data_IF_343061783026
#
_entry.id   IF_343061783026
#
_cell.length_a   1.000
_cell.length_b   1.000
_cell.length_c   1.000
_cell.angle_alpha   90.00
_cell.angle_beta   90.00
_cell.angle_gamma   90.00
#
_symmetry.space_group_name_H-M   'P 1'
#
loop_
_entity.id
_entity.type
_entity.pdbx_description
1 polymer ?
#
# COMPACT_ATOMS: atom_id res chain seq x y z
N UNK A 1 -22.65 -33.90 -38.20
CA UNK A 1 -22.90 -33.13 -36.73
C UNK A 1 -24.33 -32.47 -36.89
N UNK A 2 -24.34 -32.21 -35.80
CA UNK A 2 -26.00 -31.26 -35.46
C UNK A 2 -25.07 -29.99 -35.59
N UNK A 3 -26.85 -28.99 -35.55
CA UNK A 3 -26.36 -27.63 -36.38
C UNK A 3 -26.02 -27.15 -34.83
N UNK A 4 -26.26 -27.38 -33.43
CA UNK A 4 -25.55 -26.81 -32.32
C UNK A 4 -24.19 -27.46 -32.39
N UNK A 5 -23.56 -28.06 -32.87
CA UNK A 5 -22.36 -28.40 -33.18
C UNK A 5 -20.96 -27.96 -34.16
N UNK A 6 -22.10 -28.10 -35.17
CA UNK A 6 -21.97 -26.81 -36.35
C UNK A 6 -21.77 -25.58 -35.76
N UNK A 7 -22.47 -24.98 -35.12
CA UNK A 7 -22.41 -23.74 -34.66
C UNK A 7 -21.21 -23.27 -33.61
N UNK A 8 -20.91 -24.10 -32.26
CA UNK A 8 -20.27 -24.41 -31.32
C UNK A 8 -18.56 -24.84 -32.88
N UNK A 9 -18.90 -25.34 -33.47
CA UNK A 9 -17.49 -25.36 -34.32
C UNK A 9 -17.07 -24.48 -35.42
N UNK A 10 -18.11 -23.75 -35.85
CA UNK A 10 -17.89 -22.54 -36.87
C UNK A 10 -17.75 -23.33 -38.34
N UNK A 11 -18.08 -23.93 -38.11
CA UNK A 11 -18.67 -25.06 -39.46
C UNK A 11 -19.83 -24.47 -40.30
N UNK A 12 -19.61 -24.66 -42.02
CA UNK A 12 -20.53 -24.60 -42.84
C UNK A 12 -21.19 -23.36 -42.59
N UNK A 13 -22.91 -22.75 -42.63
CA UNK A 13 -23.20 -21.07 -42.55
C UNK A 13 -23.17 -20.53 -41.57
N UNK A 14 -22.14 -21.36 -40.00
CA UNK A 14 -21.57 -20.61 -39.24
C UNK A 14 -20.19 -20.18 -38.74
N UNK A 15 -19.71 -20.29 -40.26
CA UNK A 15 -17.70 -19.89 -40.37
C UNK A 15 -17.66 -18.65 -40.17
N UNK A 16 -18.67 -17.48 -40.37
CA UNK A 16 -18.28 -16.63 -40.65
C UNK A 16 -19.18 -15.45 -39.57
N UNK A 17 -18.54 -15.99 -37.83
CA UNK A 17 -19.73 -15.90 -36.90
C UNK A 17 -19.16 -14.40 -36.35
N UNK A 18 -19.69 -13.27 -36.21
CA UNK A 18 -19.13 -12.29 -35.35
C UNK A 18 -18.22 -12.61 -33.65
N UNK A 19 -17.13 -11.27 -33.75
CA UNK A 19 -16.49 -11.89 -32.90
C UNK A 19 -16.96 -11.79 -31.25
N UNK A 20 -18.01 -11.08 -31.31
CA UNK A 20 -18.80 -10.87 -29.80
C UNK A 20 -20.27 -10.99 -29.60
N UNK A 21 -21.12 -10.43 -31.20
CA UNK A 21 -22.31 -11.22 -31.24
C UNK A 21 -22.61 -12.34 -31.37
N UNK A 22 -23.55 -13.10 -30.67
CA UNK A 22 -23.84 -14.51 -31.02
C UNK A 22 -24.54 -15.46 -32.73
N UNK A 23 -23.98 -13.96 -33.89
CA UNK A 23 -24.48 -13.98 -34.95
C UNK A 23 -23.85 -14.53 -36.10
N UNK A 24 -23.78 -15.05 -36.85
CA UNK A 24 -23.29 -15.80 -37.94
C UNK A 24 -24.11 -15.18 -39.14
N UNK A 25 -23.36 -14.96 -40.57
CA UNK A 25 -24.02 -14.64 -41.80
C UNK A 25 -23.40 -16.21 -42.81
N UNK A 26 -24.44 -16.42 -43.21
CA UNK A 26 -24.55 -17.84 -43.84
C UNK A 26 -23.90 -16.88 -45.77
N UNK A 27 -23.67 -18.38 -46.27
CA UNK A 27 -23.46 -17.91 -48.08
C UNK A 27 -24.50 -16.96 -48.79
N UNK A 28 -25.58 -17.49 -48.28
CA UNK A 28 -26.40 -16.55 -48.83
C UNK A 28 -27.16 -15.92 -47.93
N UNK A 29 -26.38 -14.86 -47.41
CA UNK A 29 -25.94 -13.59 -46.81
C UNK A 29 -27.30 -13.12 -45.72
N UNK A 30 -27.89 -14.71 -44.97
CA UNK A 30 -28.90 -14.32 -44.03
C UNK A 30 -28.06 -14.45 -42.74
N UNK A 31 -28.84 -13.86 -42.24
CA UNK A 31 -28.34 -13.85 -40.32
C UNK A 31 -28.72 -14.84 -39.37
N UNK A 32 -27.92 -15.60 -38.86
CA UNK A 32 -28.61 -17.02 -38.13
C UNK A 32 -27.85 -16.92 -36.70
N UNK A 33 -28.50 -17.29 -36.00
CA UNK A 33 -28.05 -17.36 -34.47
C UNK A 33 -26.68 -18.17 -34.49
N UNK A 34 -25.69 -17.79 -34.36
CA UNK A 34 -24.19 -18.46 -33.40
C UNK A 34 -23.59 -18.42 -32.63
N UNK A 35 -22.80 -19.31 -32.06
CA UNK A 35 -21.41 -19.04 -31.10
C UNK A 35 -20.46 -17.91 -31.79
N UNK A 36 -20.11 -17.02 -30.59
CA UNK A 36 -18.99 -16.25 -31.08
C UNK A 36 -17.76 -16.24 -31.58
N UNK A 37 -17.38 -16.12 -32.44
CA UNK A 37 -15.74 -16.68 -33.25
C UNK A 37 -15.02 -16.99 -31.79
N UNK A 38 -14.97 -16.60 -30.73
CA UNK A 38 -14.00 -17.07 -29.73
C UNK A 38 -14.43 -17.99 -28.78
N UNK A 39 -15.35 -18.37 -28.82
CA UNK A 39 -16.40 -19.41 -28.12
C UNK A 39 -16.04 -20.92 -29.15
N UNK A 40 -15.89 -20.45 -30.45
CA UNK A 40 -16.17 -21.60 -31.23
C UNK A 40 -14.52 -21.82 -31.35
N UNK A 41 -13.26 -20.93 -31.36
CA UNK A 41 -11.98 -21.02 -31.49
C UNK A 41 -11.72 -22.17 -29.92
N UNK A 42 -12.63 -21.83 -28.67
CA UNK A 42 -12.46 -22.89 -27.66
C UNK A 42 -13.28 -24.30 -27.72
N UNK A 43 -14.54 -24.25 -28.93
CA UNK A 43 -15.14 -25.85 -28.81
C UNK A 43 -13.93 -26.91 -29.98
N UNK A 44 -13.27 -25.53 -31.39
CA UNK A 44 -12.02 -26.05 -31.96
C UNK A 44 -11.27 -26.83 -30.93
N UNK A 45 -10.11 -26.10 -30.53
CA UNK A 45 -9.54 -26.54 -29.88
C UNK A 45 -9.81 -27.64 -28.77
N UNK A 46 -10.69 -27.69 -28.07
CA UNK A 46 -11.51 -29.23 -27.27
C UNK A 46 -11.61 -29.97 -28.08
N UNK A 47 -12.34 -29.77 -29.37
CA UNK A 47 -12.03 -31.16 -29.91
C UNK A 47 -11.23 -32.03 -30.69
N UNK A 48 -10.28 -30.65 -30.95
CA UNK A 48 -8.78 -31.48 -31.38
C UNK A 48 -8.16 -31.82 -30.37
N UNK A 49 -8.21 -31.83 -28.65
CA UNK A 49 -7.56 -32.51 -28.13
C UNK A 49 -8.29 -33.45 -27.57
N UNK A 50 -9.15 -33.56 -28.42
CA UNK A 50 -10.09 -35.03 -28.05
C UNK A 50 -10.15 -35.99 -29.20
N UNK A 51 -9.06 -35.66 -30.38
CA UNK A 51 -8.93 -36.40 -31.45
C UNK A 51 -10.22 -35.94 -32.50
N UNK A 52 -10.94 -35.21 -32.08
CA UNK A 52 -12.12 -35.51 -33.09
C UNK A 52 -12.12 -34.26 -34.32
N UNK A 53 -11.07 -33.43 -33.77
CA UNK A 53 -10.86 -32.66 -35.13
C UNK A 53 -9.51 -32.85 -35.45
N UNK A 54 -8.63 -33.16 -36.81
CA UNK A 54 -7.21 -33.14 -37.05
C UNK A 54 -6.53 -32.06 -36.64
N UNK A 55 -5.45 -32.40 -36.69
CA UNK A 55 -4.05 -31.23 -36.35
C UNK A 55 -3.67 -31.63 -37.78
N UNK A 56 -3.63 -30.03 -38.29
CA UNK A 56 -3.43 -29.99 -39.82
C UNK A 56 -2.04 -28.99 -39.30
N UNK A 57 -1.06 -29.24 -40.39
CA UNK A 57 0.26 -28.27 -40.25
C UNK A 57 0.76 -27.97 -41.51
N UNK A 58 1.26 -26.80 -41.49
CA UNK A 58 2.06 -25.84 -42.34
C UNK A 58 2.83 -26.63 -42.74
N UNK A 59 3.25 -27.05 -44.47
CA UNK A 59 3.89 -27.72 -44.94
C UNK A 59 5.68 -27.26 -45.19
N UNK A 60 5.63 -25.39 -45.17
CA UNK A 60 6.87 -25.33 -45.30
C UNK A 60 7.66 -25.02 -43.77
N UNK A 61 6.65 -24.79 -42.66
CA UNK A 61 7.26 -24.42 -41.68
C UNK A 61 6.89 -25.53 -40.82
N UNK A 62 6.55 -26.48 -40.33
CA UNK A 62 6.63 -28.13 -39.79
C UNK A 62 5.44 -27.53 -38.42
N UNK A 63 4.82 -26.11 -38.44
CA UNK A 63 4.73 -26.22 -37.18
C UNK A 63 2.87 -26.29 -37.53
N UNK A 64 1.77 -26.37 -36.54
CA UNK A 64 0.20 -26.45 -36.66
C UNK A 64 0.08 -25.08 -37.55
N UNK A 65 -0.81 -25.12 -38.22
CA UNK A 65 -1.86 -24.57 -39.28
C UNK A 65 -1.90 -23.25 -38.66
N UNK A 66 -2.02 -22.12 -39.50
CA UNK A 66 -2.14 -20.56 -38.12
C UNK A 66 -3.85 -20.31 -38.26
N UNK A 67 -4.58 -21.56 -38.51
CA UNK A 67 -6.35 -21.41 -37.83
C UNK A 67 -6.01 -21.96 -36.26
N UNK A 68 -5.14 -23.58 -36.58
CA UNK A 68 -4.81 -23.97 -35.01
C UNK A 68 -4.10 -23.38 -34.35
N UNK A 69 -3.39 -22.27 -34.82
CA UNK A 69 -2.73 -21.66 -33.66
C UNK A 69 -3.64 -20.76 -33.20
N UNK A 70 -4.38 -19.87 -34.17
CA UNK A 70 -5.42 -18.56 -33.60
C UNK A 70 -6.62 -19.21 -32.69
N UNK A 71 -6.75 -20.46 -32.97
CA UNK A 71 -7.98 -21.10 -32.38
C UNK A 71 -7.16 -21.33 -30.81
N UNK A 72 -6.50 -22.23 -30.56
CA UNK A 72 -4.86 -22.13 -29.45
C UNK A 72 -4.98 -20.86 -28.89
N UNK A 73 -4.62 -19.97 -29.23
CA UNK A 73 -4.48 -18.22 -28.77
C UNK A 73 -5.80 -18.03 -28.69
N UNK A 74 -6.87 -17.70 -28.94
CA UNK A 74 -8.32 -17.57 -28.34
C UNK A 74 -8.83 -18.80 -27.11
N UNK A 75 -8.24 -19.63 -26.71
CA UNK A 75 -8.85 -20.60 -26.03
C UNK A 75 -7.73 -20.17 -24.41
N UNK A 76 -6.57 -19.66 -25.31
CA UNK A 76 -5.24 -19.43 -24.26
C UNK A 76 -5.76 -17.57 -23.53
N UNK A 77 -6.80 -17.17 -24.35
CA UNK A 77 -6.44 -16.02 -24.17
C UNK A 77 -8.28 -15.57 -23.45
N UNK A 78 -8.93 -16.91 -23.77
CA UNK A 78 -10.16 -17.14 -22.52
C UNK A 78 -10.06 -17.70 -21.55
N UNK A 79 -9.19 -18.61 -21.28
CA UNK A 79 -8.72 -18.93 -20.08
C UNK A 79 -7.94 -18.58 -18.92
N UNK A 80 -6.81 -17.84 -19.62
CA UNK A 80 -5.85 -17.00 -19.10
C UNK A 80 -5.53 -15.48 -19.16
N UNK A 81 -6.66 -14.79 -19.99
CA UNK A 81 -6.55 -13.52 -20.03
C UNK A 81 -5.25 -13.16 -21.10
N UNK A 82 -4.27 -13.79 -21.31
CA UNK A 82 -2.93 -13.66 -21.59
C UNK A 82 -3.13 -13.92 -23.37
N UNK A 83 -3.92 -14.56 -23.90
CA UNK A 83 -4.04 -14.28 -25.41
C UNK A 83 -3.48 -13.12 -26.54
N UNK A 84 -3.68 -11.79 -25.60
CA UNK A 84 -3.28 -10.85 -25.63
C UNK A 84 -2.13 -10.30 -25.60
N UNK A 85 -0.94 -11.13 -24.96
CA UNK A 85 0.29 -10.96 -24.57
C UNK A 85 1.36 -11.03 -25.40
N UNK A 86 0.78 -12.13 -26.53
CA UNK A 86 2.39 -12.58 -27.32
C UNK A 86 2.74 -11.63 -28.20
N UNK A 87 3.49 -10.89 -27.96
CA UNK A 87 4.68 -10.25 -28.53
C UNK A 87 4.40 -10.20 -30.24
N UNK A 88 4.06 -9.73 -31.32
CA UNK A 88 4.14 -9.72 -32.63
C UNK A 88 5.70 -9.45 -33.01
N UNK A 89 5.64 -9.78 -34.04
CA UNK A 89 7.38 -9.77 -34.57
C UNK A 89 7.52 -7.93 -35.22
N UNK A 90 8.55 -7.31 -34.43
CA UNK A 90 8.22 -5.90 -35.16
C UNK A 90 8.37 -5.70 -36.88
N UNK A 91 6.97 -5.74 -37.20
CA UNK A 91 6.64 -4.57 -38.33
C UNK A 91 5.18 -4.97 -38.90
N UNK A 92 4.41 -5.20 -38.06
CA UNK A 92 3.15 -5.10 -38.74
C UNK A 92 2.65 -3.61 -38.49
N UNK A 93 2.73 -3.03 -39.56
CA UNK A 93 1.49 -1.67 -40.04
C UNK A 93 0.34 -1.93 -40.09
N UNK A 94 -0.19 -1.21 -39.03
CA UNK A 94 -1.50 -1.59 -38.15
C UNK A 94 -2.33 -0.55 -37.39
N UNK A 95 -3.09 0.00 -37.57
CA UNK A 95 -3.51 1.34 -36.71
C UNK A 95 -3.94 0.95 -35.87
N UNK A 96 -3.92 1.76 -34.01
CA UNK A 96 -4.26 1.81 -33.17
C UNK A 96 -4.02 0.77 -31.50
N UNK A 97 -2.90 1.20 -31.15
CA UNK A 97 -2.05 0.93 -30.29
C UNK A 97 -2.87 0.97 -29.00
N UNK A 98 -3.58 -0.22 -28.19
CA UNK A 98 -4.15 -0.08 -27.35
C UNK A 98 -3.39 -0.12 -26.00
N UNK A 99 -3.02 0.74 -25.68
CA UNK A 99 -2.31 1.31 -24.47
C UNK A 99 -3.45 0.36 -23.06
N UNK A 100 -2.05 -0.56 -22.33
CA UNK A 100 -3.08 -1.48 -21.83
C UNK A 100 -3.41 -0.57 -20.48
N UNK A 101 -4.09 -0.64 -19.59
CA UNK A 101 -4.94 -0.30 -18.61
C UNK A 101 -3.97 -0.67 -17.72
N UNK A 102 -3.70 0.63 -16.80
CA UNK A 102 -2.48 0.84 -16.22
C UNK A 102 -2.79 0.00 -14.96
N UNK A 103 -1.66 -1.49 -14.15
CA UNK A 103 -1.69 -1.85 -13.42
C UNK A 103 -2.23 -1.28 -11.59
N UNK A 104 -2.39 -2.39 -10.87
CA UNK A 104 -2.84 -1.48 -9.43
C UNK A 104 -0.63 -0.87 -8.91
N UNK A 105 0.17 -1.97 -9.41
CA UNK A 105 1.70 -1.87 -8.85
C UNK A 105 2.13 -0.15 -9.79
N UNK A 106 1.08 0.39 -10.92
CA UNK A 106 1.55 1.38 -11.86
C UNK A 106 0.88 3.03 -11.05
N UNK A 107 -0.72 2.32 -10.66
CA UNK A 107 -1.60 3.64 -10.23
C UNK A 107 -0.70 3.90 -8.67
N UNK A 108 -0.18 2.68 -7.78
CA UNK A 108 -0.05 2.78 -6.51
C UNK A 108 1.36 1.75 -5.96
N UNK A 109 2.51 2.57 -6.59
CA UNK A 109 3.58 1.54 -6.44
C UNK A 109 3.94 1.84 -5.01
N UNK A 110 3.35 2.24 -3.89
CA UNK A 110 3.91 2.26 -2.59
C UNK A 110 2.11 1.49 -1.59
N UNK A 111 1.82 0.86 -2.17
CA UNK A 111 0.55 -0.17 -1.36
C UNK A 111 -0.28 0.99 -0.78
N UNK A 112 -0.46 2.37 -0.92
CA UNK A 112 -1.48 2.40 -0.08
C UNK A 112 -3.15 2.12 -0.06
N UNK A 113 -3.45 1.42 -1.52
CA UNK A 113 -4.41 0.37 -1.61
C UNK A 113 -4.57 -0.55 -1.49
N UNK A 114 -5.56 -1.58 -0.85
CA UNK A 114 -5.58 -2.57 -1.19
C UNK A 114 -6.35 -3.20 -2.15
N UNK A 115 -6.84 -2.31 -3.49
CA UNK A 115 -7.36 -2.33 -4.35
C UNK A 115 -6.72 -1.07 -5.73
N UNK A 116 -7.10 -1.66 -6.93
CA UNK A 116 -6.37 -1.13 -7.98
C UNK A 116 -7.23 0.33 -7.85
N UNK A 117 -7.10 1.28 -7.48
CA UNK A 117 -7.13 2.81 -8.31
C UNK A 117 -7.84 3.01 -9.58
N UNK A 118 -8.79 4.19 -9.17
CA UNK A 118 -8.74 4.83 -10.29
C UNK A 118 -8.65 5.74 -11.50
N UNK A 119 -7.32 6.19 -10.34
CA UNK A 119 -6.50 7.33 -11.17
C UNK A 119 -4.66 6.69 -10.31
N UNK A 120 -3.89 7.49 -11.13
CA UNK A 120 -2.16 7.40 -9.99
C UNK A 120 -2.66 8.03 -8.88
N UNK A 121 -1.99 7.70 -7.53
CA UNK A 121 -2.55 8.00 -6.25
C UNK A 121 -1.22 9.19 -6.46
N UNK A 122 -0.38 9.36 -7.29
CA UNK A 122 0.50 11.10 -7.41
C UNK A 122 -1.03 12.22 -7.98
N UNK A 123 -1.93 11.67 -8.51
CA UNK A 123 -2.57 12.50 -9.01
C UNK A 123 -4.50 12.73 -8.01
N UNK A 124 -3.71 12.37 -6.91
CA UNK A 124 -5.01 12.34 -5.75
C UNK A 124 -5.00 14.06 -5.27
N UNK A 125 -6.03 14.49 -5.05
CA UNK A 125 -6.14 15.97 -5.08
C UNK A 125 -6.66 16.03 -3.59
N UNK A 126 -6.44 17.05 -2.94
CA UNK A 126 -6.50 17.41 -1.35
C UNK A 126 -6.20 18.44 -0.84
N UNK A 127 -7.10 19.21 0.18
CA UNK A 127 -6.64 20.69 0.58
C UNK A 127 -6.54 20.26 1.97
N UNK A 128 -4.83 20.41 2.42
CA UNK A 128 -4.11 20.13 3.75
C UNK A 128 -3.07 21.59 4.01
N UNK A 129 -4.10 22.49 4.70
CA UNK A 129 -3.19 23.75 5.18
C UNK A 129 -2.57 23.54 5.88
N UNK A 130 -1.06 23.93 6.14
CA UNK A 130 0.05 23.82 6.65
C UNK A 130 -0.29 24.23 8.61
N UNK A 131 0.23 23.62 9.21
CA UNK A 131 0.48 24.35 10.77
C UNK A 131 1.73 25.01 10.92
N UNK A 132 1.16 26.42 11.84
CA UNK A 132 2.63 26.43 12.73
C UNK A 132 3.50 25.32 13.52
N UNK A 133 4.96 25.35 13.12
CA UNK A 133 5.80 24.36 13.55
C UNK A 133 6.29 25.42 14.91
N UNK A 134 6.46 24.40 15.77
CA UNK A 134 7.68 25.08 16.51
C UNK A 134 9.43 25.67 16.03
N UNK A 135 9.78 24.14 15.27
CA UNK A 135 10.68 24.30 14.66
C UNK A 135 10.69 24.21 13.17
N UNK A 136 11.05 25.34 12.14
CA UNK A 136 10.43 25.44 11.03
C UNK A 136 10.43 24.25 10.04
N UNK A 137 12.31 23.94 10.38
CA UNK A 137 12.65 22.97 9.42
C UNK A 137 13.78 22.06 10.29
N UNK A 138 14.16 20.24 9.85
CA UNK A 138 15.03 19.82 9.96
C UNK A 138 16.42 20.16 9.26
N UNK A 139 17.17 20.20 10.56
CA UNK A 139 18.44 20.61 9.57
C UNK A 139 19.14 19.45 9.42
N UNK A 140 19.50 19.39 8.37
CA UNK A 140 20.56 17.77 7.04
C UNK A 140 21.73 18.50 8.13
N UNK A 141 21.84 16.97 8.84
CA UNK A 141 23.39 16.84 8.75
C UNK A 141 24.29 15.67 8.29
N UNK A 142 25.52 15.38 8.37
CA UNK A 142 26.35 14.34 7.78
C UNK A 142 25.94 12.79 8.79
N UNK A 143 26.53 11.69 8.40
CA UNK A 143 26.83 10.60 9.27
C UNK A 143 27.68 11.09 10.40
N UNK A 144 28.50 11.94 10.55
CA UNK A 144 29.73 12.12 11.07
C UNK A 144 28.78 12.89 12.80
N UNK A 145 28.35 13.58 12.42
CA UNK A 145 27.02 14.63 13.33
C UNK A 145 26.52 13.19 14.19
N UNK A 146 26.02 12.30 14.14
CA UNK A 146 25.74 11.31 14.82
C UNK A 146 26.44 10.40 15.58
N UNK A 147 27.62 11.04 15.10
CA UNK A 147 29.00 9.74 15.82
C UNK A 147 29.07 9.51 17.11
N UNK A 148 29.24 8.20 18.05
CA UNK A 148 28.88 8.05 18.98
C UNK A 148 27.72 7.92 19.89
N UNK A 149 26.46 8.19 18.99
CA UNK A 149 25.19 7.85 19.90
C UNK A 149 24.56 7.45 19.33
N UNK A 150 23.87 6.79 20.37
CA UNK A 150 22.85 5.11 20.00
C UNK A 150 21.72 5.91 19.29
N UNK A 151 21.18 5.09 18.32
CA UNK A 151 20.02 5.37 17.50
C UNK A 151 19.28 4.32 17.45
N UNK A 152 18.21 4.34 18.40
CA UNK A 152 16.88 3.96 18.40
C UNK A 152 15.86 3.67 17.69
N UNK A 153 15.53 2.01 17.37
CA UNK A 153 14.50 2.35 16.27
C UNK A 153 12.80 2.73 16.88
N UNK A 154 12.53 3.88 16.03
CA UNK A 154 10.87 4.47 15.94
C UNK A 154 10.16 3.83 14.97
N UNK A 155 9.37 3.02 14.65
CA UNK A 155 8.56 2.59 13.78
C UNK A 155 7.45 3.71 13.76
N UNK A 156 7.60 4.93 12.85
CA UNK A 156 6.78 5.81 12.70
C UNK A 156 5.43 5.54 11.49
N UNK A 157 4.64 5.96 11.82
CA UNK A 157 3.22 5.91 10.61
C UNK A 157 3.70 7.13 9.48
N UNK A 158 3.78 7.56 8.22
CA UNK A 158 3.78 8.30 7.18
C UNK A 158 2.70 9.88 7.58
N UNK A 159 1.87 10.07 8.82
CA UNK A 159 1.23 10.86 8.53
C UNK A 159 2.05 12.18 8.80
N UNK A 160 1.41 13.75 8.17
CA UNK A 160 2.22 15.28 7.92
C UNK A 160 1.50 15.55 9.03
N UNK A 161 1.41 16.78 9.77
CA UNK A 161 1.19 17.66 10.21
C UNK A 161 0.23 18.68 9.96
N UNK A 162 -1.07 19.10 9.84
CA UNK A 162 -1.72 20.37 9.61
C UNK A 162 -3.53 19.69 9.47
N UNK A 163 -4.08 20.93 8.74
CA UNK A 163 -5.75 20.27 8.83
C UNK A 163 -6.31 20.12 7.18
N UNK A 164 -6.40 18.87 7.17
CA UNK A 164 -7.02 18.63 6.00
C UNK A 164 -8.47 19.11 5.82
N UNK A 165 -8.60 20.07 4.71
CA UNK A 165 -10.47 19.74 4.54
C UNK A 165 -11.20 19.22 3.26
N UNK A 166 -10.16 18.77 2.98
CA UNK A 166 -11.04 18.24 1.72
C UNK A 166 -9.98 16.61 0.93
N UNK A 167 -10.97 16.26 0.21
CA UNK A 167 -10.31 15.13 -1.11
C UNK A 167 -10.92 14.76 -2.13
N UNK A 168 -10.27 15.18 -2.77
CA UNK A 168 -10.78 14.76 -4.19
C UNK A 168 -12.41 15.72 -4.78
N UNK A 169 -11.53 16.84 -4.50
CA UNK A 169 -12.81 18.33 -5.31
C UNK A 169 -14.28 17.92 -3.70
N UNK A 170 -13.93 16.99 -3.17
CA UNK A 170 -14.88 17.50 -1.74
C UNK A 170 -14.36 18.27 -0.69
N UNK A 171 -15.19 19.29 -0.06
CA UNK A 171 -14.77 20.24 0.95
C UNK A 171 -15.13 18.73 1.77
N UNK A 172 -14.72 18.96 3.55
CA UNK A 172 -15.12 18.62 4.79
C UNK A 172 -15.92 19.02 5.42
N UNK A 173 -17.07 18.38 5.95
CA UNK A 173 -18.03 19.74 7.23
C UNK A 173 -16.81 19.92 8.26
N UNK A 174 -16.23 19.19 8.77
CA UNK A 174 -15.39 19.16 9.95
C UNK A 174 -14.11 18.67 9.11
N UNK A 175 -13.00 19.93 9.55
CA UNK A 175 -11.62 19.40 8.87
C UNK A 175 -11.39 18.58 9.97
N UNK A 176 -10.04 18.11 9.33
CA UNK A 176 -9.42 16.77 9.98
C UNK A 176 -7.81 17.10 10.42
N UNK A 177 -7.47 17.34 11.80
CA UNK A 177 -6.24 17.78 12.24
C UNK A 177 -5.32 16.90 11.99
N UNK A 178 -3.96 16.82 11.38
CA UNK A 178 -2.98 16.00 11.35
C UNK A 178 -2.24 16.14 12.27
N UNK A 179 -1.60 15.07 13.03
CA UNK A 179 -0.52 15.57 13.93
C UNK A 179 -0.13 14.22 13.65
N UNK A 180 1.54 13.89 13.16
CA UNK A 180 1.53 12.56 13.70
C UNK A 180 2.89 12.43 12.52
N UNK A 181 3.00 11.20 12.37
CA UNK A 181 4.48 11.02 11.86
C UNK A 181 6.27 11.66 12.03
N UNK A 182 6.76 11.78 11.57
CA UNK A 182 7.96 12.71 11.79
C UNK A 182 7.70 14.22 12.17
N UNK A 183 6.73 14.89 11.44
CA UNK A 183 6.70 16.20 11.73
C UNK A 183 5.80 16.24 13.18
N UNK A 184 5.61 15.43 13.72
CA UNK A 184 5.17 15.27 15.07
C UNK A 184 5.96 16.30 16.26
N UNK A 185 7.39 16.03 15.56
CA UNK A 185 8.78 16.88 16.56
C UNK A 185 8.97 17.93 16.12
N UNK A 186 8.47 18.82 15.05
CA UNK A 186 8.46 19.90 14.59
C UNK A 186 7.27 20.75 15.09
N UNK A 187 6.13 20.42 15.36
CA UNK A 187 5.28 21.00 16.11
C UNK A 187 4.80 20.90 17.55
N UNK A 188 5.79 19.65 17.86
CA UNK A 188 5.20 19.69 19.20
C UNK A 188 6.71 19.95 20.53
N UNK A 189 6.62 19.65 21.56
CA UNK A 189 7.73 20.03 22.37
C UNK A 189 8.42 18.20 22.82
N UNK A 190 7.63 17.34 21.95
CA UNK A 190 7.89 16.32 22.07
C UNK A 190 9.12 15.29 21.00
N UNK A 191 9.23 14.35 21.51
CA UNK A 191 10.02 13.43 20.70
C UNK A 191 8.90 12.21 19.90
N UNK A 192 8.37 11.75 20.66
CA UNK A 192 7.37 11.06 19.97
C UNK A 192 6.07 10.72 20.58
N UNK A 193 4.66 10.13 19.95
CA UNK A 193 3.87 10.02 20.74
C UNK A 193 3.32 8.54 20.69
N UNK A 194 2.63 8.44 21.58
CA UNK A 194 2.10 6.48 21.10
C UNK A 194 1.37 6.24 22.20
N UNK A 195 1.20 4.83 22.54
CA UNK A 195 0.20 4.22 23.46
C UNK A 195 1.24 4.09 24.68
N UNK A 196 0.93 4.63 25.97
CA UNK A 196 2.18 4.57 26.73
C UNK A 196 2.81 2.96 27.08
N UNK A 197 2.15 1.60 27.20
CA UNK A 197 2.66 0.69 26.85
C UNK A 197 4.15 0.79 26.27
N UNK A 198 4.00 0.91 24.42
CA UNK A 198 5.10 1.75 23.33
C UNK A 198 5.62 3.04 24.05
N UNK A 199 5.32 3.80 24.32
CA UNK A 199 6.47 4.77 25.19
C UNK A 199 7.43 4.37 25.96
N UNK A 200 6.47 3.32 27.73
CA UNK A 200 7.49 2.87 28.27
C UNK A 200 8.31 1.83 27.79
N UNK A 201 7.84 1.14 26.52
CA UNK A 201 8.80 0.08 26.26
C UNK A 201 10.16 0.48 25.41
N UNK A 202 9.57 1.96 24.70
CA UNK A 202 10.95 2.60 23.54
C UNK A 202 11.52 3.01 25.11
N UNK A 203 11.57 3.56 25.94
CA UNK A 203 12.04 4.23 26.99
C UNK A 203 12.69 2.56 27.80
N UNK A 204 12.53 2.41 27.92
CA UNK A 204 13.40 1.01 29.01
C UNK A 204 14.35 0.78 27.98
N UNK A 205 13.95 0.57 26.40
CA UNK A 205 15.07 0.08 25.33
C UNK A 205 16.27 0.86 25.42
N UNK A 206 15.63 2.49 25.32
CA UNK A 206 16.77 3.22 25.39
C UNK A 206 17.76 3.00 27.18
N UNK A 207 17.25 3.30 27.91
CA UNK A 207 18.30 2.79 29.12
C UNK A 207 18.76 1.72 29.37
N UNK A 208 18.25 0.02 28.58
CA UNK A 208 19.12 -0.80 28.22
C UNK A 208 20.04 -0.56 27.58
N UNK A 209 19.70 0.11 26.35
CA UNK A 209 21.05 0.69 25.32
C UNK A 209 22.02 1.54 26.21
N UNK A 210 21.98 2.48 26.68
CA UNK A 210 22.69 3.34 27.69
C UNK A 210 23.14 2.49 28.77
N UNK A 211 23.19 1.49 29.03
CA UNK A 211 23.51 0.82 30.36
C UNK A 211 24.44 -0.58 29.51
N UNK A 212 24.08 -1.15 28.28
CA UNK A 212 25.02 -1.90 27.13
C UNK A 212 26.42 -1.24 27.13
N UNK A 213 26.45 -0.04 26.24
CA UNK A 213 26.99 1.00 25.80
C UNK A 213 28.20 1.58 26.70
N UNK A 214 27.75 2.25 27.73
CA UNK A 214 28.46 3.37 28.20
C UNK A 214 27.87 4.52 27.62
N UNK A 215 26.99 4.79 26.73
CA UNK A 215 26.55 6.08 25.80
C UNK A 215 25.31 6.47 26.16
N UNK A 216 25.14 8.23 26.50
CA UNK A 216 24.28 8.55 27.66
C UNK A 216 23.17 9.08 26.16
N UNK A 217 23.93 9.60 24.93
CA UNK A 217 23.24 10.12 23.62
C UNK A 217 22.10 9.18 23.47
N UNK A 218 21.07 9.02 23.24
CA UNK A 218 20.11 8.35 22.75
C UNK A 218 19.09 9.24 21.69
N UNK A 219 19.06 8.91 20.43
CA UNK A 219 18.16 9.52 19.96
C UNK A 219 17.16 8.10 18.85
N UNK A 220 16.09 8.95 19.05
CA UNK A 220 14.91 8.14 18.64
C UNK A 220 14.94 8.27 16.84
N UNK A 221 15.48 7.34 15.53
CA UNK A 221 15.69 6.80 14.82
C UNK A 221 14.18 6.78 13.79
N UNK A 222 13.55 7.45 12.97
CA UNK A 222 12.32 7.16 12.62
C UNK A 222 12.79 6.44 11.23
N UNK A 223 12.07 5.36 11.62
CA UNK A 223 11.64 4.63 10.26
C UNK A 223 10.34 4.37 10.07
N UNK A 224 9.94 4.40 8.81
CA UNK A 224 8.85 5.24 7.40
C UNK A 224 8.40 3.43 7.90
N UNK A 225 6.85 3.54 8.41
CA UNK A 225 6.16 1.81 8.48
C UNK A 225 5.41 1.68 7.05
N UNK A 226 4.76 0.90 6.78
CA UNK A 226 4.07 0.69 5.90
C UNK A 226 2.71 1.79 5.65
N UNK A 227 2.45 2.28 4.32
CA UNK A 227 1.35 3.05 4.01
C UNK A 227 -0.09 2.74 5.12
N UNK A 228 -0.36 1.73 4.53
CA UNK A 228 -1.45 1.26 5.78
C UNK A 228 -1.19 1.54 7.11
N UNK A 229 -0.45 2.33 8.06
CA UNK A 229 -0.36 1.90 9.32
C UNK A 229 -1.06 3.26 9.58
N UNK A 230 -1.54 4.46 8.96
CA UNK A 230 -1.99 5.68 9.42
C UNK A 230 -3.62 5.47 9.97
N UNK A 231 -3.90 3.80 9.39
CA UNK A 231 -5.51 3.01 9.57
C UNK A 231 -5.41 3.07 11.46
N UNK A 232 -4.62 2.93 12.34
CA UNK A 232 -4.62 3.02 13.74
C UNK A 232 -4.82 4.64 14.18
N UNK A 233 -4.94 5.31 13.37
CA UNK A 233 -5.21 6.93 14.06
C UNK A 233 -6.20 7.47 13.37
N UNK A 234 -6.65 7.87 15.03
CA UNK A 234 -7.85 8.78 15.09
C UNK A 234 -8.35 9.77 13.50
N UNK A 235 -7.05 10.40 12.57
CA UNK A 235 -7.03 11.33 12.12
C UNK A 235 -7.77 10.78 10.63
N UNK A 236 -6.93 9.60 10.71
CA UNK A 236 -7.41 8.27 9.29
C UNK A 236 -9.07 8.12 9.57
N UNK A 237 -9.40 7.61 10.80
CA UNK A 237 -10.76 7.56 10.79
C UNK A 237 -12.03 8.85 10.75
N UNK A 238 -11.24 9.81 10.90
CA UNK A 238 -12.17 11.14 10.88
C UNK A 238 -11.90 11.75 9.59
N UNK A 239 -11.25 11.30 9.06
CA UNK A 239 -10.84 11.55 7.27
C UNK A 239 -11.96 10.34 6.34
N UNK A 240 -12.09 9.18 6.89
CA UNK A 240 -13.28 8.34 6.24
C UNK A 240 -14.50 8.79 6.61
N UNK A 241 -14.47 9.22 7.91
CA UNK A 241 -15.94 9.86 8.28
C UNK A 241 -16.47 11.00 7.64
N UNK A 242 -15.76 11.95 6.74
CA UNK A 242 -15.99 12.85 6.04
C UNK A 242 -16.14 12.32 4.98
N UNK A 243 -15.14 11.57 4.06
CA UNK A 243 -15.36 10.85 3.11
C UNK A 243 -17.12 9.96 3.07
N UNK A 244 -17.20 9.39 3.67
CA UNK A 244 -18.65 8.43 3.96
C UNK A 244 -19.61 9.45 3.72
N UNK A 245 -19.68 10.82 3.66
CA UNK A 245 -20.99 11.53 4.48
C UNK A 245 -21.88 12.00 2.99
N UNK A 246 -20.79 11.98 2.01
CA UNK A 246 -20.75 12.15 0.22
C UNK A 246 -20.75 10.76 -0.36
N UNK A 247 -20.34 9.59 0.36
CA UNK A 247 -20.23 8.03 -0.23
C UNK A 247 -21.81 7.94 -0.63
N UNK A 248 -21.81 7.27 -2.37
CA UNK A 248 -22.43 6.75 -2.77
C UNK A 248 -23.40 5.04 -2.30
N UNK A 249 -22.96 4.75 -1.12
CA UNK A 249 -23.69 3.97 -0.23
C UNK A 249 -25.40 4.02 -0.11
N UNK A 250 -25.46 2.48 -0.35
CA UNK A 250 -26.59 2.39 -0.60
C UNK A 250 -27.59 1.71 0.95
N UNK A 251 -28.85 2.31 1.52
CA UNK A 251 -28.79 1.72 2.74
C UNK A 251 -28.68 0.36 2.55
N UNK A 252 -29.45 -0.36 2.07
CA UNK A 252 -28.72 -2.17 1.92
C UNK A 252 -27.65 -2.44 2.01
N UNK A 253 -26.53 -1.79 1.68
CA UNK A 253 -25.08 -2.14 1.49
C UNK A 253 -24.53 -1.37 2.99
N UNK A 254 -25.22 -0.57 3.44
CA UNK A 254 -24.74 0.03 4.65
C UNK A 254 -25.44 -0.57 5.97
N UNK A 255 -26.70 -1.53 5.46
CA UNK A 255 -26.69 -2.71 6.87
C UNK A 255 -25.70 -3.99 6.61
N UNK A 256 -25.65 -3.84 5.62
CA UNK A 256 -24.62 -5.41 5.36
C UNK A 256 -23.55 -5.56 6.08
N UNK A 257 -22.73 -3.88 5.61
CA UNK A 257 -21.64 -3.34 6.38
C UNK A 257 -21.65 -3.59 8.09
N UNK A 258 -22.25 -2.70 8.27
CA UNK A 258 -22.91 -2.54 9.81
C UNK A 258 -23.06 -3.86 10.28
N UNK A 259 -23.80 -4.73 10.08
CA UNK A 259 -23.73 -5.98 10.66
C UNK A 259 -22.61 -7.39 10.32
N UNK A 260 -21.83 -7.13 9.30
CA UNK A 260 -19.98 -7.74 9.71
C UNK A 260 -19.56 -7.43 10.40
N UNK A 261 -19.35 -5.90 10.74
CA UNK A 261 -18.58 -4.95 11.75
C UNK A 261 -18.94 -5.73 12.54
N UNK A 262 -20.50 -5.32 13.59
CA UNK A 262 -21.27 -5.95 14.66
C UNK A 262 -21.15 -7.29 14.82
N UNK A 263 -20.26 -8.17 13.99
CA UNK A 263 -19.82 -9.76 14.44
C UNK A 263 -18.66 -9.72 15.55
N UNK A 264 -18.22 -8.65 15.25
CA UNK A 264 -16.77 -7.98 16.15
C UNK A 264 -16.89 -6.89 17.44
N UNK A 265 -17.70 -6.10 16.60
CA UNK A 265 -17.94 -4.49 18.04
C UNK A 265 -19.49 -4.22 17.74
N UNK A 266 -19.82 -5.31 18.69
CA UNK A 266 -21.36 -4.81 19.12
C UNK A 266 -22.39 -4.21 19.03
N UNK A 267 -21.56 -2.58 19.66
CA UNK A 267 -21.32 -1.40 19.85
C UNK A 267 -21.95 -0.44 18.68
N UNK A 268 -21.26 -1.39 17.55
CA UNK A 268 -20.43 -0.20 16.31
C UNK A 268 -22.12 0.26 16.27
N UNK A 269 -21.99 2.04 15.69
CA UNK A 269 -23.08 2.76 15.46
C UNK A 269 -23.75 2.62 13.86
N UNK A 270 -23.11 1.95 13.04
CA UNK A 270 -23.24 2.00 11.51
C UNK A 270 -22.43 3.31 10.58
N UNK A 271 -21.60 2.83 9.46
CA UNK A 271 -21.26 3.89 8.88
C UNK A 271 -21.86 4.97 8.53
N UNK A 272 -22.86 4.81 8.19
CA UNK A 272 -23.67 5.98 8.16
C UNK A 272 -24.83 6.76 9.31
N UNK A 273 -24.12 6.79 10.48
CA UNK A 273 -24.31 6.93 11.55
C UNK A 273 -23.76 8.87 11.66
N UNK A 274 -24.83 9.20 12.40
CA UNK A 274 -24.20 10.86 12.50
C UNK A 274 -23.09 9.95 13.66
N UNK A 275 -22.94 9.50 14.77
CA UNK A 275 -22.05 9.43 15.33
C UNK A 275 -21.14 8.60 15.15
N UNK A 276 -20.62 8.29 13.64
CA UNK A 276 -19.66 7.53 13.55
C UNK A 276 -18.11 7.70 13.52
N UNK A 277 -18.05 9.41 13.86
CA UNK A 277 -16.90 9.68 13.56
C UNK A 277 -16.06 9.57 15.15
N UNK A 278 -17.18 10.37 16.45
CA UNK A 278 -17.18 10.54 17.79
C UNK A 278 -17.19 9.10 18.16
N UNK A 279 -17.96 8.11 17.31
CA UNK A 279 -17.49 6.60 18.18
C UNK A 279 -15.80 5.99 17.47
N UNK A 280 -15.31 5.87 16.51
CA UNK A 280 -14.65 5.80 15.77
C UNK A 280 -13.20 6.24 16.88
N UNK A 281 -13.43 7.87 17.45
CA UNK A 281 -11.74 8.56 17.82
C UNK A 281 -12.43 7.99 19.65
N UNK A 282 -13.36 7.32 19.54
CA UNK A 282 -13.25 7.07 20.89
C UNK A 282 -12.61 5.37 21.13
N UNK A 283 -12.30 4.81 20.13
CA UNK A 283 -12.29 2.66 19.85
C UNK A 283 -10.61 3.55 19.77
N UNK A 284 -9.63 2.22 20.16
CA UNK A 284 -8.69 1.73 20.18
C UNK A 284 -8.45 1.60 18.66
N UNK A 285 -7.05 2.08 18.20
CA UNK A 285 -6.18 1.79 16.93
C UNK A 285 -6.20 0.39 16.62
N UNK A 286 -6.46 -0.45 17.22
CA UNK A 286 -6.25 -2.07 16.54
C UNK A 286 -8.08 -2.27 15.79
N UNK A 287 -9.27 -1.57 16.56
CA UNK A 287 -10.46 -1.47 16.11
C UNK A 287 -10.40 -0.60 15.02
N UNK A 288 -9.85 0.75 15.19
CA UNK A 288 -9.93 1.57 14.21
C UNK A 288 -9.51 1.08 12.75
N UNK A 289 -8.42 0.20 13.13
CA UNK A 289 -7.94 -0.17 11.83
C UNK A 289 -8.59 -1.15 10.93
N UNK A 290 -9.16 -2.35 11.65
CA UNK A 290 -9.82 -3.10 11.26
C UNK A 290 -10.96 -2.82 10.77
N UNK A 291 -11.66 -1.75 10.97
CA UNK A 291 -12.95 -1.46 10.70
C UNK A 291 -12.26 -0.61 9.22
N UNK A 292 -11.46 0.63 9.32
CA UNK A 292 -10.96 0.89 7.99
C UNK A 292 -10.43 0.09 6.74
N UNK A 293 -9.90 -0.88 7.08
CA UNK A 293 -8.91 -1.78 6.62
C UNK A 293 -10.97 -2.99 5.88
N UNK A 294 -11.47 -2.92 6.70
CA UNK A 294 -13.09 -3.85 5.73
C UNK A 294 -13.29 -2.67 4.76
N UNK A 295 -13.38 -1.63 4.54
CA UNK A 295 -13.58 -0.85 3.83
C UNK A 295 -13.20 -0.96 2.46
N UNK A 296 -11.49 -1.04 2.55
CA UNK A 296 -10.78 -1.04 1.30
C UNK A 296 -10.71 -2.76 0.82
N UNK A 297 -11.47 -2.32 0.02
CA UNK A 297 -11.58 -3.99 -0.79
C UNK A 297 -12.92 -3.62 -1.83
N UNK A 298 -12.41 -4.67 -2.79
CA UNK A 298 -13.17 -4.36 -4.40
C UNK A 298 -14.98 -4.55 -4.30
N UNK A 299 -15.35 -5.29 -3.55
CA UNK A 299 -16.86 -5.57 -3.25
C UNK A 299 -17.03 -4.46 -2.19
N UNK A 300 -16.76 -3.56 -1.45
CA UNK A 300 -16.72 -2.05 -0.75
C UNK A 300 -16.59 -1.01 -1.84
N UNK A 301 -15.38 -1.18 -2.85
CA UNK A 301 -15.72 0.04 -3.80
C UNK A 301 -16.74 0.16 -4.75
N UNK A 302 -17.78 -1.30 -4.87
CA UNK A 302 -18.34 -1.74 -5.87
C UNK A 302 -20.12 -0.91 -5.36
N UNK A 303 -20.45 -1.18 -3.63
CA UNK A 303 -21.01 -1.44 -2.86
C UNK A 303 -21.01 0.80 -2.69
N UNK A 304 -20.19 1.07 -3.32
CA UNK A 304 -20.12 2.96 -2.98
C UNK A 304 -19.12 3.61 -1.96
N UNK A 305 -18.68 2.71 -1.21
CA UNK A 305 -17.31 3.16 -0.04
C UNK A 305 -16.67 3.67 -0.92
N UNK A 306 -15.99 4.92 -0.47
CA UNK A 306 -14.69 5.82 -0.96
C UNK A 306 -13.26 4.76 -0.92
N UNK A 307 -12.90 5.53 -2.34
CA UNK A 307 -10.95 4.86 -2.30
C UNK A 307 -10.12 5.18 -0.85
N UNK A 308 -10.02 4.61 0.00
CA UNK A 308 -8.98 4.83 1.33
C UNK A 308 -8.11 4.70 0.85
N UNK A 309 -7.69 4.34 -0.09
CA UNK A 309 -5.88 4.71 0.04
C UNK A 309 -5.54 6.50 -0.64
N UNK A 310 -6.24 6.67 -1.22
CA UNK A 310 -6.93 8.63 -1.86
C UNK A 310 -6.56 8.99 0.21
N UNK A 311 -7.23 8.74 1.02
CA UNK A 311 -7.57 8.97 2.80
C UNK A 311 -6.06 9.14 2.96
N UNK A 312 -5.59 8.00 2.80
CA UNK A 312 -4.04 7.60 3.18
C UNK A 312 -2.65 8.10 2.62
N UNK A 313 -3.05 8.30 1.72
CA UNK A 313 -1.78 9.46 0.77
C UNK A 313 -2.12 11.28 1.05
N UNK A 314 -3.87 11.24 1.24
CA UNK A 314 -3.92 12.85 1.29
C UNK A 314 -3.40 13.19 2.86
N UNK A 315 -3.43 12.59 3.66
CA UNK A 315 -2.82 12.19 5.04
C UNK A 315 -1.26 12.26 4.85
N UNK A 316 -0.40 11.44 4.08
CA UNK A 316 0.72 11.44 4.12
C UNK A 316 1.73 12.43 3.99
N UNK A 317 2.65 12.99 4.64
CA UNK A 317 3.46 13.79 4.68
C UNK A 317 4.44 13.56 3.42
N UNK A 318 4.48 14.44 2.32
CA UNK A 318 4.91 14.97 0.88
C UNK A 318 6.20 13.83 1.12
N UNK A 319 7.32 14.29 2.10
CA UNK A 319 8.66 13.72 1.83
C UNK A 319 8.60 11.94 1.92
N UNK A 320 7.47 11.92 2.76
CA UNK A 320 7.06 10.21 2.66
C UNK A 320 6.65 9.65 2.16
N UNK A 321 6.09 9.75 0.71
CA UNK A 321 5.10 9.40 -0.19
C UNK A 321 6.11 8.37 -0.91
N UNK A 322 7.10 8.69 -1.21
CA UNK A 322 7.75 8.02 -2.37
C UNK A 322 8.63 7.09 -1.40
N UNK A 323 9.06 6.86 -0.76
CA UNK A 323 10.24 6.57 0.67
C UNK A 323 9.64 4.75 0.99
N UNK A 324 10.45 3.49 0.02
CA UNK A 324 10.51 2.43 0.87
C UNK A 324 9.59 1.91 2.32
N UNK A 325 9.54 1.02 2.65
CA UNK A 325 8.95 0.44 4.29
C UNK A 325 10.13 0.57 4.82
N UNK A 326 10.31 0.54 5.98
CA UNK A 326 10.98 0.19 7.11
C UNK A 326 12.26 1.28 6.44
N UNK A 327 12.37 2.52 5.80
CA UNK A 327 13.37 3.36 5.33
C UNK A 327 13.95 4.45 6.46
N UNK A 328 15.07 4.57 7.13
CA UNK A 328 15.40 5.36 7.94
C UNK A 328 16.16 6.99 7.58
N UNK A 329 16.96 7.56 7.95
CA UNK A 329 17.25 8.54 7.78
C UNK A 329 16.51 10.09 7.96
N UNK A 330 15.27 9.96 7.73
CA UNK A 330 14.56 11.36 7.59
C UNK A 330 14.14 11.94 8.55
N UNK A 331 14.59 11.41 10.26
CA UNK A 331 14.12 12.30 11.50
C UNK A 331 15.15 11.77 12.50
N UNK A 332 15.90 12.13 13.62
CA UNK A 332 16.93 11.75 14.64
C UNK A 332 16.53 12.76 15.42
N UNK A 333 15.69 12.17 16.41
CA UNK A 333 15.21 13.38 17.66
C UNK A 333 15.93 12.88 18.64
N UNK A 334 16.44 13.66 19.58
CA UNK A 334 17.59 13.36 20.61
C UNK A 334 16.40 12.96 22.18
N UNK A 335 16.15 11.58 22.74
CA UNK A 335 15.31 11.63 23.61
C UNK A 335 15.33 11.97 25.05
N UNK A 336 14.78 12.62 25.41
CA UNK A 336 14.79 12.17 27.43
C UNK A 336 14.49 11.40 27.60
N UNK A 337 15.47 10.49 27.93
CA UNK A 337 15.31 9.05 28.62
C UNK A 337 14.92 8.95 30.64
N UNK A 338 14.98 10.41 30.85
CA UNK A 338 15.48 10.23 32.29
C UNK A 338 14.29 10.95 32.80
N UNK A 339 13.55 11.84 31.84
CA UNK A 339 12.27 12.56 32.28
C UNK A 339 10.84 11.22 32.15
N UNK A 340 11.18 10.26 30.95
CA UNK A 340 10.43 9.02 31.33
C UNK A 340 9.15 9.42 30.05
N UNK A 341 8.27 8.64 30.73
CA UNK A 341 6.92 8.89 29.84
C UNK A 341 5.95 9.70 30.15
N UNK A 342 5.47 11.05 29.28
CA UNK A 342 4.72 11.85 29.52
C UNK A 342 3.44 11.87 29.23
N UNK A 343 2.95 11.52 30.61
CA UNK A 343 1.06 11.58 30.70
C UNK A 343 0.48 12.59 30.70
N UNK A 344 -0.70 12.77 29.55
CA UNK A 344 -1.22 13.95 29.25
C UNK A 344 -0.69 15.17 29.00
N UNK A 345 0.13 15.18 27.34
CA UNK A 345 0.84 16.38 27.29
C UNK A 345 -0.03 17.43 26.88
N UNK A 346 0.83 18.44 27.07
CA UNK A 346 0.41 19.42 27.03
C UNK A 346 -0.50 20.35 25.76
N UNK A 347 0.14 19.32 24.34
CA UNK A 347 -0.59 19.52 22.75
C UNK A 347 -1.15 17.59 22.84
N UNK A 348 -2.45 18.12 22.57
CA UNK A 348 -2.86 16.88 22.49
C UNK A 348 -2.69 16.31 21.20
N UNK A 349 -2.31 14.74 21.06
CA UNK A 349 -2.30 15.04 19.76
C UNK A 349 -3.84 13.41 18.84
N UNK A 350 -4.71 14.00 20.02
CA UNK A 350 -6.04 13.49 19.54
C UNK A 350 -6.03 11.44 19.21
N UNK A 351 -5.01 11.09 19.14
CA UNK A 351 -4.76 9.43 19.13
C UNK A 351 -4.06 8.93 20.29
N UNK A 352 -3.00 9.44 20.72
CA UNK A 352 -2.30 8.99 21.91
C UNK A 352 -2.65 9.96 22.92
N UNK A 353 -2.74 9.62 24.15
CA UNK A 353 -1.94 10.47 25.81
C UNK A 353 -1.08 10.40 26.20
N UNK A 354 0.38 9.73 25.63
CA UNK A 354 1.60 9.33 26.22
C UNK A 354 2.19 9.88 24.93
N UNK A 355 3.79 10.67 25.59
CA UNK A 355 4.87 11.09 24.74
C UNK A 355 5.88 11.06 25.64
N UNK A 356 6.98 10.87 24.34
CA UNK A 356 8.13 11.55 25.08
C UNK A 356 8.70 12.46 24.61
N UNK A 357 9.75 12.87 25.74
CA UNK A 357 9.82 14.51 25.95
C UNK A 357 11.55 13.91 25.10
N UNK A 358 11.76 15.42 24.32
CA UNK A 358 13.04 16.11 23.59
C UNK A 358 13.91 16.42 24.45
N UNK A 359 15.08 16.19 24.03
CA UNK A 359 15.90 17.60 24.70
C UNK A 359 16.75 18.23 23.53
N UNK A 360 15.89 17.90 22.56
CA UNK A 360 16.64 19.45 21.40
C UNK A 360 16.22 19.06 20.04
N UNK A 361 16.37 19.55 18.92
CA UNK A 361 15.32 19.87 17.68
C UNK A 361 15.88 18.60 17.19
N UNK A 362 14.95 18.23 16.02
CA UNK A 362 15.31 16.59 15.09
C UNK A 362 16.02 17.25 14.55
N UNK A 363 17.48 16.27 13.67
CA UNK A 363 18.02 16.36 12.68
C UNK A 363 17.69 15.31 11.11
N UNK A 364 18.25 15.73 9.89
CA UNK A 364 18.04 14.59 9.71
C UNK A 364 19.36 14.16 8.65
N UNK A 365 19.58 12.89 7.88
CA UNK A 365 20.49 12.75 6.93
C UNK A 365 20.02 13.55 5.64
N UNK A 366 21.26 13.75 4.32
CA UNK A 366 21.06 14.19 3.39
C UNK A 366 19.96 13.39 2.15
N UNK A 367 20.15 12.10 2.53
CA UNK A 367 18.65 10.75 1.82
C UNK A 367 18.10 9.79 3.22
N UNK A 368 17.60 9.45 2.56
CA UNK A 368 17.00 7.80 3.09
C UNK A 368 17.83 6.69 2.96
N UNK A 369 17.48 5.70 4.32
CA UNK A 369 19.02 4.90 4.36
C UNK A 369 18.32 3.67 4.61
N UNK A 370 18.14 2.58 3.59
CA UNK A 370 17.72 1.28 3.71
C UNK A 370 18.07 0.37 5.76
N UNK A 371 16.67 0.05 6.42
CA UNK A 371 16.56 -0.42 7.29
C UNK A 371 18.05 -1.30 7.69
N UNK A 372 17.91 -2.32 6.80
CA UNK A 372 19.22 -3.27 7.02
C UNK A 372 20.63 -2.78 7.08
N UNK A 373 20.75 -1.54 6.21
CA UNK A 373 22.25 -0.96 6.07
C UNK A 373 22.18 0.15 7.43
N UNK A 374 21.13 0.33 8.12
CA UNK A 374 21.32 1.65 9.26
C UNK A 374 21.34 0.59 10.63
N UNK A 375 20.06 -0.37 10.57
CA UNK A 375 20.46 -1.36 11.94
C UNK A 375 21.46 -2.74 11.51
N UNK A 376 22.57 -2.25 10.96
CA UNK A 376 23.63 -2.63 10.76
C UNK A 376 24.05 -3.97 11.69
N UNK A 377 23.55 -3.65 12.85
CA UNK A 377 24.26 -4.65 14.12
C UNK A 377 23.22 -5.96 14.18
N UNK A 378 22.13 -5.50 14.00
CA UNK A 378 20.86 -6.16 14.31
C UNK A 378 20.77 -6.90 12.97
N UNK A 379 20.76 -6.30 12.19
CA UNK A 379 20.63 -7.48 10.54
C UNK A 379 21.61 -8.32 10.53
N UNK A 380 22.76 -8.30 11.08
CA UNK A 380 23.89 -9.20 11.47
C UNK A 380 23.44 -10.47 11.82
N UNK A 381 22.27 -10.15 13.07
CA UNK A 381 22.33 -11.15 13.82
C UNK A 381 20.81 -11.89 13.20
N UNK A 382 20.57 -11.54 12.02
CA UNK A 382 19.76 -11.93 11.26
C UNK A 382 19.80 -12.92 9.81
N UNK A 383 21.31 -13.07 9.40
CA UNK A 383 21.95 -13.81 8.30
C UNK A 383 22.09 -14.91 8.81
N UNK A 384 21.68 -15.74 7.53
CA UNK A 384 21.38 -17.11 7.69
C UNK A 384 19.70 -17.17 8.41
N UNK A 385 19.21 -16.76 8.89
CA UNK A 385 17.89 -17.10 9.25
C UNK A 385 17.15 -17.35 8.58
N UNK A 386 16.52 -18.92 8.70
CA UNK A 386 15.53 -19.62 8.11
C UNK A 386 13.58 -19.38 8.42
N UNK A 387 12.91 -19.69 7.72
CA UNK A 387 12.07 -19.94 8.18
C UNK A 387 11.42 -21.27 8.58
N UNK A 388 9.79 -21.38 8.93
CA UNK A 388 9.91 -23.07 9.70
C UNK A 388 10.48 -23.65 8.82
N UNK A 389 9.88 -23.85 7.22
CA UNK A 389 9.99 -24.33 5.93
C UNK A 389 11.50 -24.95 5.86
N UNK A 390 12.63 -24.23 6.66
CA UNK A 390 14.31 -24.07 6.04
C UNK A 390 14.50 -22.89 5.12
N UNK A 391 13.96 -22.49 4.24
CA UNK A 391 13.82 -21.37 3.81
C UNK A 391 14.28 -19.95 4.09
N UNK A 392 15.37 -19.35 3.23
CA UNK A 392 16.04 -17.69 4.27
C UNK A 392 14.56 -16.89 4.16
N UNK A 393 14.82 -16.70 5.74
CA UNK A 393 13.89 -15.50 5.82
C UNK A 393 13.56 -14.20 4.83
N UNK A 394 12.17 -13.95 4.37
CA UNK A 394 12.18 -12.99 3.31
C UNK A 394 12.19 -11.87 4.49
N UNK A 395 12.71 -10.30 3.14
CA UNK A 395 12.63 -9.02 3.94
C UNK A 395 11.70 -8.67 4.94
N UNK A 396 9.98 -9.32 4.83
CA UNK A 396 8.78 -8.99 5.68
C UNK A 396 9.01 -9.57 7.32
N UNK A 397 9.61 -10.96 7.10
CA UNK A 397 9.73 -11.66 8.57
C UNK A 397 10.90 -10.73 9.02
N UNK A 398 12.29 -10.47 8.45
CA UNK A 398 13.41 -9.51 9.13
C UNK A 398 12.58 -8.23 9.69
N UNK A 399 11.68 -7.87 8.86
CA UNK A 399 11.10 -6.27 9.63
C UNK A 399 10.25 -6.60 10.65
N UNK A 400 9.61 -8.19 10.67
CA UNK A 400 8.59 -7.94 11.84
C UNK A 400 9.49 -8.19 12.98
N UNK A 401 10.63 -9.18 13.25
CA UNK A 401 11.17 -9.29 13.77
C UNK A 401 12.05 -7.89 14.34
N UNK A 402 12.56 -6.55 13.28
CA UNK A 402 12.64 -5.67 13.88
C UNK A 402 11.76 -5.33 14.61
N UNK A 403 10.39 -5.15 14.26
CA UNK A 403 9.38 -4.18 15.54
C UNK A 403 9.10 -5.03 16.51
N UNK A 404 9.65 -6.09 17.05
CA UNK A 404 9.40 -6.74 17.87
C UNK A 404 10.60 -6.82 18.91
N UNK A 405 11.73 -6.79 18.13
CA UNK A 405 12.87 -6.32 19.41
C UNK A 405 13.36 -5.16 19.48
N UNK A 406 13.01 -3.93 18.49
CA UNK A 406 13.16 -2.62 18.85
C UNK A 406 14.63 -2.15 19.07
N UNK A 407 15.30 -2.72 17.91
CA UNK A 407 16.85 -2.68 17.59
C UNK A 407 17.41 -1.47 17.99
N UNK A 408 18.40 -0.96 18.74
CA UNK A 408 19.33 -0.11 18.26
C UNK A 408 20.52 -0.13 17.63
N UNK A 409 21.15 1.03 16.68
CA UNK A 409 22.70 1.06 16.41
C UNK A 409 23.32 2.25 16.96
N UNK A 410 24.42 1.66 17.46
CA UNK A 410 25.25 2.61 17.46
C UNK A 410 26.00 3.37 16.53
N UNK A 411 26.15 4.35 16.43
CA UNK A 411 26.92 4.96 14.79
C UNK A 411 28.02 5.17 15.68
N UNK A 412 29.15 4.10 15.30
CA UNK A 412 30.62 4.20 15.29
C UNK A 412 31.16 4.20 14.21
N UNK A 413 32.41 4.05 14.26
CA UNK A 413 33.01 5.05 13.09
C UNK A 413 32.84 3.97 11.39
N UNK A 414 32.70 2.56 11.68
CA UNK A 414 32.24 1.64 10.66
C UNK A 414 30.96 2.14 9.92
N UNK A 415 30.18 2.09 11.26
CA UNK A 415 28.63 2.82 10.17
C UNK A 415 28.58 4.19 9.95
N UNK A 416 29.27 5.19 10.45
CA UNK A 416 29.45 6.53 10.11
C UNK A 416 30.06 6.20 8.49
N UNK A 417 31.14 5.51 8.14
CA UNK A 417 31.69 5.32 6.74
C UNK A 417 30.60 4.45 6.13
N UNK A 418 29.80 3.28 6.32
CA UNK A 418 29.34 2.63 5.63
C UNK A 418 27.54 3.97 4.74
N UNK A 419 27.51 4.36 5.58
CA UNK A 419 26.33 5.66 5.33
C UNK A 419 26.76 6.42 4.56
N UNK A 420 27.95 7.37 4.51
CA UNK A 420 28.39 8.28 4.08
C UNK A 420 28.97 7.88 2.77
N UNK A 421 29.30 6.50 2.66
CA UNK A 421 29.13 6.03 0.86
C UNK A 421 27.83 5.45 0.57
N UNK A 422 27.23 5.29 1.47
CA UNK A 422 25.97 5.04 0.46
C UNK A 422 25.42 6.15 -0.04
N UNK A 423 25.41 7.34 1.02
CA UNK A 423 24.77 8.68 0.91
C UNK A 423 25.38 9.67 -0.29
N UNK A 424 26.54 9.40 -0.51
CA UNK A 424 27.67 9.68 -1.67
C UNK A 424 27.20 8.94 -2.85
N UNK A 425 26.91 7.82 -3.43
CA UNK A 425 26.39 6.79 -3.77
C UNK A 425 25.32 7.63 -4.41
N UNK A 426 24.11 8.30 -3.73
CA UNK A 426 23.09 8.65 -4.42
C UNK A 426 21.75 7.77 -3.36
N UNK A 427 21.87 7.82 -2.47
CA UNK A 427 20.77 7.39 -1.58
C UNK A 427 19.73 6.39 -2.02
N UNK A 428 18.96 6.29 -1.56
CA UNK A 428 17.42 6.03 -2.05
C UNK A 428 16.66 7.17 -2.20
#
# INVERSE_FOLDING_TARGET
MDRFSQSLLGQGDYADAGMILPLARTSDGEIVLSFPQSVQGLGRTAARATGLLPMEYDAETGLPSEDILMDAFDAAGSFTGAGLLAPRPANSLGMGGRVKPPTKEELDPMGYSNIKLDQPISEVEFDMAPRSLLIPERKVVSPEALQGKIMLFGPGDRTGVGLLSGVEGRTFDTPVEALGGRDYQLATPYAWASDEGVITGLLNRAKKAQQETGIEDVFLAHSTMNPQSVDFTEMMSSTVAEMLKTAKITKKDAKAFDADVRKKHKDFPGVKSDGFREWMASQSGATRKDIITRMDNSKRRAEGFPFIGKARYALTEEAQRNVPTFASGMSFIPIDVEAGAIRNPIIDHGSYNTSMGALGPPVQLPGTVPNDLFYRDFFKTLEGAVTKSGDPQPMSMKQYTTRLTNPYQVMDQQQVDNLAQFLAEGGI
#
